data_IF_424484569245
#
_entry.id   IF_424484569245
#
_cell.length_a   1.000
_cell.length_b   1.000
_cell.length_c   1.000
_cell.angle_alpha   90.00
_cell.angle_beta   90.00
_cell.angle_gamma   90.00
#
_symmetry.space_group_name_H-M   'P 1'
#
loop_
_entity.id
_entity.type
_entity.pdbx_description
1 polymer ?
#
# COMPACT_ATOMS: atom_id res chain seq x y z
N UNK A 1 25.97 -14.73 5.29
CA UNK A 1 25.06 -15.63 4.64
C UNK A 1 25.29 -16.63 4.05
N UNK A 2 25.53 -18.44 4.35
CA UNK A 2 25.86 -18.70 3.63
C UNK A 2 25.27 -18.76 2.67
N UNK A 3 25.83 -19.28 1.31
CA UNK A 3 25.15 -19.04 -0.18
C UNK A 3 24.42 -20.77 -0.38
N UNK A 4 22.81 -20.28 -0.20
CA UNK A 4 21.80 -21.35 -0.56
C UNK A 4 21.89 -21.35 -1.86
N UNK A 5 21.72 -23.02 -2.46
CA UNK A 5 22.05 -23.42 -3.73
C UNK A 5 20.51 -23.20 -4.16
N UNK A 6 20.06 -22.17 -4.97
CA UNK A 6 19.09 -21.96 -5.79
C UNK A 6 18.97 -22.79 -6.71
N UNK A 7 17.76 -22.89 -7.49
CA UNK A 7 16.94 -23.84 -8.55
C UNK A 7 16.63 -22.63 -9.31
N UNK A 8 17.05 -22.04 -10.23
CA UNK A 8 16.50 -20.87 -11.05
C UNK A 8 14.88 -21.22 -11.29
N UNK A 9 14.85 -22.35 -11.89
CA UNK A 9 13.28 -22.24 -12.57
C UNK A 9 12.50 -22.14 -10.94
N UNK A 10 12.85 -22.66 -10.33
CA UNK A 10 11.89 -22.87 -8.70
C UNK A 10 11.36 -21.14 -8.21
N UNK A 11 12.71 -20.47 -8.50
CA UNK A 11 12.81 -19.08 -7.94
C UNK A 11 12.03 -17.97 -8.83
N UNK A 12 11.77 -18.50 -10.38
CA UNK A 12 10.88 -17.70 -11.11
C UNK A 12 9.32 -18.00 -10.84
N UNK A 13 9.63 -19.38 -10.12
CA UNK A 13 7.67 -19.73 -10.34
C UNK A 13 7.54 -19.10 -8.93
N UNK A 14 8.07 -19.09 -7.94
CA UNK A 14 8.18 -18.17 -6.45
C UNK A 14 7.36 -16.52 -6.93
N UNK A 15 8.36 -15.91 -8.28
CA UNK A 15 8.06 -14.64 -8.75
C UNK A 15 6.99 -14.59 -9.38
N UNK A 16 6.39 -15.73 -10.08
CA UNK A 16 5.04 -15.34 -10.96
C UNK A 16 3.85 -16.10 -9.79
N UNK A 17 4.33 -16.60 -8.44
CA UNK A 17 3.24 -17.44 -8.38
C UNK A 17 2.91 -16.27 -7.28
N UNK A 18 3.94 -15.73 -6.82
CA UNK A 18 3.68 -14.09 -5.67
C UNK A 18 2.87 -13.20 -6.61
N UNK A 19 3.40 -12.71 -7.62
CA UNK A 19 2.30 -12.08 -8.01
C UNK A 19 0.75 -12.04 -8.68
N UNK A 20 0.95 -13.71 -9.00
CA UNK A 20 -0.63 -13.91 -9.22
C UNK A 20 -1.67 -14.29 -8.05
N UNK A 21 -1.43 -14.51 -7.25
CA UNK A 21 -2.05 -15.17 -6.04
C UNK A 21 -2.06 -14.00 -4.95
N UNK A 22 -1.12 -12.53 -5.57
CA UNK A 22 -1.66 -11.05 -5.35
C UNK A 22 -2.92 -10.37 -5.69
N UNK A 23 -2.62 -10.51 -7.00
CA UNK A 23 -3.49 -10.33 -7.73
C UNK A 23 -4.79 -10.99 -7.61
N UNK A 24 -4.90 -11.97 -7.32
CA UNK A 24 -6.17 -13.16 -7.55
C UNK A 24 -6.61 -12.59 -5.85
N UNK A 25 -6.00 -12.52 -4.97
CA UNK A 25 -6.35 -11.80 -3.59
C UNK A 25 -7.10 -11.27 -3.90
N UNK A 26 -6.60 -10.04 -4.30
CA UNK A 26 -6.83 -8.31 -4.48
C UNK A 26 -8.10 -8.88 -4.98
N UNK A 27 -8.64 -9.39 -5.93
CA UNK A 27 -10.15 -9.79 -6.63
C UNK A 27 -11.11 -9.81 -6.20
N UNK A 28 -10.38 -11.24 -4.81
CA UNK A 28 -11.80 -12.04 -4.75
C UNK A 28 -12.13 -11.64 -3.10
N UNK A 29 -10.90 -10.67 -2.48
CA UNK A 29 -10.90 -10.33 -1.21
C UNK A 29 -12.58 -9.88 -0.59
N UNK A 30 -12.91 -8.95 -1.63
CA UNK A 30 -14.44 -8.38 -1.18
C UNK A 30 -15.52 -9.18 -2.50
N UNK A 31 -14.73 -10.09 -2.98
CA UNK A 31 -15.92 -11.38 -3.87
C UNK A 31 -16.88 -12.19 -3.08
N UNK A 32 -18.01 -12.51 -3.58
CA UNK A 32 -19.15 -13.51 -3.52
C UNK A 32 -18.80 -15.00 -3.15
N UNK A 33 -17.13 -15.25 -3.91
CA UNK A 33 -17.36 -16.63 -4.88
C UNK A 33 -16.37 -17.10 -3.51
N UNK A 34 -15.26 -16.86 -2.75
CA UNK A 34 -14.32 -17.28 -2.07
C UNK A 34 -14.96 -17.02 -0.84
N UNK A 35 -14.60 -17.93 0.54
CA UNK A 35 -14.65 -17.94 1.95
C UNK A 35 -13.89 -17.23 2.42
N UNK A 36 -13.74 -17.44 3.79
CA UNK A 36 -12.43 -16.73 4.53
C UNK A 36 -11.16 -17.66 4.39
N UNK A 37 -11.55 -18.96 4.65
CA UNK A 37 -10.97 -20.21 4.40
C UNK A 37 -10.00 -20.06 3.39
N UNK A 38 -10.91 -19.98 1.87
CA UNK A 38 -10.19 -19.88 0.61
C UNK A 38 -9.11 -18.45 0.50
N UNK A 39 -9.43 -17.35 1.15
CA UNK A 39 -8.69 -16.16 1.25
C UNK A 39 -7.20 -16.89 1.78
N UNK A 40 -7.57 -17.44 2.89
CA UNK A 40 -6.20 -17.62 4.17
C UNK A 40 -5.30 -18.82 3.27
N UNK A 41 -5.84 -19.42 2.48
CA UNK A 41 -5.09 -20.18 1.72
C UNK A 41 -4.43 -19.55 0.51
N UNK A 42 -5.04 -18.28 -0.34
CA UNK A 42 -4.26 -17.45 -0.76
C UNK A 42 -2.96 -16.91 0.00
N UNK A 43 -3.43 -16.33 1.22
CA UNK A 43 -2.09 -15.68 1.93
C UNK A 43 -1.12 -16.52 2.65
N UNK A 44 -1.84 -18.08 2.90
CA UNK A 44 -0.54 -18.44 2.90
C UNK A 44 0.31 -18.96 2.28
N UNK A 45 -0.26 -18.91 0.96
CA UNK A 45 0.25 -19.57 -0.64
C UNK A 45 1.51 -17.95 -0.72
N UNK A 46 0.81 -17.25 -0.85
CA UNK A 46 1.65 -16.32 -1.33
C UNK A 46 2.52 -15.78 -0.10
N UNK A 47 2.49 -16.17 0.83
CA UNK A 47 3.55 -15.68 1.85
C UNK A 47 4.39 -16.74 1.19
N UNK A 48 4.14 -18.07 1.12
CA UNK A 48 5.38 -19.30 1.11
C UNK A 48 6.31 -18.59 -0.11
N UNK A 49 5.55 -18.24 -0.90
CA UNK A 49 6.88 -17.60 -2.38
C UNK A 49 6.89 -16.59 -2.31
N UNK A 50 6.57 -15.18 -1.24
CA UNK A 50 7.49 -14.62 -0.83
C UNK A 50 9.07 -14.99 0.20
N UNK A 51 8.73 -15.61 0.81
CA UNK A 51 9.14 -16.60 1.92
C UNK A 51 11.03 -17.04 0.74
N UNK A 52 10.53 -18.09 -0.51
CA UNK A 52 11.15 -18.57 -1.69
C UNK A 52 12.62 -17.57 -1.87
N UNK A 53 11.50 -16.25 -2.79
CA UNK A 53 11.99 -15.52 -2.96
C UNK A 53 12.89 -14.49 -2.12
N UNK A 54 13.01 -14.64 -0.78
CA UNK A 54 13.72 -14.07 0.28
C UNK A 54 14.11 -14.82 0.74
N UNK A 55 14.39 -16.33 0.94
CA UNK A 55 15.36 -17.39 0.95
C UNK A 55 16.70 -17.20 -0.68
N UNK A 56 16.23 -17.21 -1.33
CA UNK A 56 16.85 -16.83 -3.05
C UNK A 56 17.83 -15.63 -2.87
N UNK A 57 17.96 -14.61 -2.12
CA UNK A 57 18.26 -14.06 -2.12
C UNK A 57 18.62 -12.77 -3.48
N UNK A 58 19.76 -12.50 -4.00
CA UNK A 58 20.00 -11.60 -5.23
C UNK A 58 19.52 -12.15 -6.73
N UNK A 59 19.27 -14.07 -6.21
CA UNK A 59 18.56 -14.75 -7.72
C UNK A 59 17.03 -14.26 -7.40
N UNK A 60 16.69 -14.25 -6.04
CA UNK A 60 14.80 -13.84 -5.78
C UNK A 60 14.62 -12.68 -6.42
N UNK A 61 15.89 -11.42 -6.45
CA UNK A 61 15.66 -9.97 -6.89
C UNK A 61 15.83 -10.17 -8.41
N UNK A 62 16.94 -10.70 -8.94
CA UNK A 62 16.79 -10.73 -10.51
C UNK A 62 15.40 -11.88 -11.02
N UNK A 63 14.91 -12.38 -10.78
CA UNK A 63 13.55 -12.89 -10.71
C UNK A 63 12.66 -12.51 -11.01
N UNK A 64 12.15 -11.50 -9.67
CA UNK A 64 11.27 -10.30 -9.80
C UNK A 64 11.27 -9.42 -10.37
N UNK A 65 12.77 -8.50 -10.78
CA UNK A 65 12.70 -7.30 -11.76
C UNK A 65 12.68 -8.38 -12.82
N UNK A 66 13.21 -9.67 -13.41
CA UNK A 66 13.07 -10.03 -14.60
C UNK A 66 11.90 -9.99 -15.32
N UNK A 67 10.79 -10.68 -14.24
CA UNK A 67 9.42 -10.81 -14.13
C UNK A 67 9.02 -9.51 -14.52
N UNK A 68 9.11 -8.53 -13.44
CA UNK A 68 8.63 -7.07 -14.38
C UNK A 68 9.02 -6.59 -15.02
N UNK A 69 9.97 -6.78 -15.96
CA UNK A 69 10.73 -6.28 -16.73
C UNK A 69 9.93 -6.47 -18.02
N UNK A 70 9.79 -8.37 -17.88
CA UNK A 70 8.59 -8.81 -19.15
C UNK A 70 6.99 -8.33 -19.27
N UNK A 71 6.62 -7.97 -17.86
CA UNK A 71 5.26 -7.71 -17.39
C UNK A 71 5.47 -7.08 -16.57
N UNK A 72 5.21 -5.24 -16.83
CA UNK A 72 5.13 -4.42 -16.36
C UNK A 72 4.05 -4.41 -15.59
N UNK A 73 3.49 -5.08 -14.98
CA UNK A 73 2.01 -4.97 -14.14
C UNK A 73 2.31 -5.06 -12.52
N UNK A 74 0.99 -4.67 -12.04
CA UNK A 74 0.72 -4.76 -10.59
C UNK A 74 1.46 -6.20 -9.84
N UNK A 75 0.66 -6.94 -10.14
CA UNK A 75 1.42 -8.25 -9.22
C UNK A 75 3.08 -8.31 -9.41
N UNK A 76 3.98 -8.00 -10.52
CA UNK A 76 5.18 -8.01 -10.67
C UNK A 76 5.53 -7.23 -9.52
N UNK A 77 5.14 -5.99 -9.93
CA UNK A 77 5.71 -4.58 -9.08
C UNK A 77 5.67 -5.15 -7.53
N UNK A 78 4.36 -5.56 -7.28
CA UNK A 78 3.81 -5.86 -5.64
C UNK A 78 5.29 -6.81 -5.31
N UNK A 79 5.30 -8.27 -6.06
CA UNK A 79 6.63 -8.85 -5.23
C UNK A 79 7.69 -8.16 -5.40
N UNK A 80 8.39 -7.38 -6.39
CA UNK A 80 9.25 -6.41 -6.45
C UNK A 80 9.21 -5.59 -5.34
N UNK A 81 8.56 -5.27 -5.05
CA UNK A 81 8.42 -4.00 -4.14
C UNK A 81 8.64 -4.33 -2.60
N UNK A 82 7.79 -5.68 -2.51
CA UNK A 82 8.01 -6.57 -1.49
C UNK A 82 9.39 -6.71 -0.63
N UNK A 83 10.06 -7.22 -1.33
CA UNK A 83 11.36 -7.79 -1.37
C UNK A 83 12.40 -6.65 -1.52
N UNK A 84 12.16 -5.32 -2.08
CA UNK A 84 13.25 -4.22 -2.00
C UNK A 84 12.90 -3.94 -0.21
N UNK A 85 11.63 -3.42 -0.18
CA UNK A 85 11.15 -3.48 1.42
C UNK A 85 11.59 -3.98 2.35
N UNK A 86 11.22 -5.65 2.10
CA UNK A 86 11.61 -6.54 3.45
C UNK A 86 13.12 -6.40 3.62
N UNK A 87 14.00 -5.99 2.31
CA UNK A 87 15.38 -6.16 2.65
C UNK A 87 16.10 -4.69 3.40
N UNK A 88 15.26 -3.73 3.01
CA UNK A 88 15.71 -2.22 3.49
C UNK A 88 16.56 -1.51 3.18
N UNK A 89 17.19 -2.31 1.73
CA UNK A 89 17.82 -1.72 0.71
C UNK A 89 17.59 -0.55 -0.09
N UNK A 90 17.75 0.88 0.45
CA UNK A 90 17.18 2.19 -0.04
C UNK A 90 17.43 1.92 -1.70
N UNK A 91 18.26 1.54 -2.34
CA UNK A 91 18.19 1.51 -3.98
C UNK A 91 17.42 0.68 -4.56
N UNK A 92 16.97 -0.72 -3.98
CA UNK A 92 16.11 -1.44 -4.24
C UNK A 92 14.79 -0.76 -4.17
N UNK A 93 14.57 -0.16 -2.80
CA UNK A 93 13.57 0.47 -3.01
C UNK A 93 13.28 2.06 -3.60
N UNK A 94 14.14 2.56 -4.27
CA UNK A 94 14.35 3.55 -4.89
C UNK A 94 13.68 3.26 -6.39
N UNK A 95 14.49 1.62 -6.96
CA UNK A 95 13.94 1.21 -8.26
C UNK A 95 12.41 0.80 -8.33
N UNK A 96 11.86 0.58 -6.86
CA UNK A 96 10.73 0.16 -6.63
C UNK A 96 9.56 1.01 -6.86
N UNK A 97 9.97 2.40 -6.31
CA UNK A 97 9.55 3.94 -6.38
C UNK A 97 9.17 4.33 -7.82
N UNK A 98 10.16 4.01 -8.53
CA UNK A 98 10.26 4.40 -10.20
C UNK A 98 9.49 3.70 -11.12
N UNK A 99 9.19 2.29 -10.45
CA UNK A 99 8.62 1.18 -11.29
C UNK A 99 6.91 1.20 -11.07
N UNK A 100 6.97 1.83 -9.65
CA UNK A 100 5.58 2.31 -9.45
C UNK A 100 5.26 3.22 -10.15
N UNK A 101 5.76 4.81 -10.49
CA UNK A 101 5.22 5.73 -11.10
C UNK A 101 5.20 5.46 -12.39
N UNK A 102 6.09 4.52 -13.18
CA UNK A 102 5.22 4.13 -14.39
C UNK A 102 3.78 3.26 -14.72
N UNK A 103 3.90 2.47 -13.39
CA UNK A 103 2.21 2.15 -13.48
C UNK A 103 1.14 3.01 -12.76
N UNK A 104 1.30 4.50 -12.30
CA UNK A 104 0.36 5.37 -11.84
C UNK A 104 -0.18 4.83 -10.77
N UNK A 105 -1.83 5.14 -9.91
CA UNK A 105 -2.78 4.66 -9.07
C UNK A 105 -2.35 2.77 -8.69
N UNK A 106 -2.31 2.15 -10.45
CA UNK A 106 -2.06 0.85 -10.05
C UNK A 106 -0.55 0.80 -9.13
N UNK A 107 0.66 1.27 -9.79
CA UNK A 107 1.59 1.31 -9.31
C UNK A 107 1.97 1.59 -7.58
N UNK A 108 1.32 2.58 -7.39
CA UNK A 108 1.25 2.99 -5.72
C UNK A 108 0.56 1.84 -4.89
N UNK A 109 -0.81 1.20 -5.52
CA UNK A 109 -1.80 0.71 -5.21
C UNK A 109 -0.77 -0.18 -4.53
N UNK A 110 -0.01 -1.43 -5.42
CA UNK A 110 0.56 -1.85 -5.30
C UNK A 110 1.93 -2.15 -3.98
N UNK A 111 2.75 -0.74 -4.24
CA UNK A 111 3.78 -0.71 -3.17
C UNK A 111 3.07 -0.74 -2.50
N UNK A 112 1.75 0.25 -1.69
CA UNK A 112 1.26 0.06 -0.96
C UNK A 112 0.40 -1.27 0.17
N UNK A 113 0.34 -2.03 -0.52
CA UNK A 113 0.14 -3.86 -0.30
C UNK A 113 1.49 -4.25 -0.13
N UNK A 114 2.99 -4.25 -0.68
CA UNK A 114 4.05 -4.58 -0.24
C UNK A 114 3.95 -3.92 0.83
N UNK A 115 3.86 -2.66 1.49
CA UNK A 115 4.11 -1.85 2.59
C UNK A 115 3.13 -2.52 3.97
N UNK A 116 2.12 -2.89 3.34
CA UNK A 116 1.37 -3.77 4.43
C UNK A 116 1.80 -5.35 4.90
N UNK A 117 2.55 -5.85 3.99
CA UNK A 117 3.60 -6.79 4.33
C UNK A 117 4.15 -6.90 4.78
N UNK A 118 4.86 -5.57 4.85
CA UNK A 118 6.60 -5.35 5.51
C UNK A 118 6.39 -4.77 7.29
N UNK A 119 6.90 -5.66 7.65
CA UNK A 119 7.71 -5.12 9.02
C UNK A 119 8.12 -3.94 9.50
N UNK A 120 7.13 -2.93 10.68
CA UNK A 120 7.74 -1.70 11.08
C UNK A 120 8.85 -1.36 11.55
N UNK A 121 9.51 -2.15 11.52
CA UNK A 121 10.97 -1.72 11.88
C UNK A 121 11.99 -1.75 10.25
N UNK A 122 11.34 -2.29 9.38
CA UNK A 122 12.21 -2.50 8.23
C UNK A 122 11.52 -0.79 7.69
N UNK A 123 10.13 -0.31 7.24
CA UNK A 123 9.52 0.52 7.22
C UNK A 123 10.27 1.71 7.88
N UNK A 124 10.76 2.03 8.74
CA UNK A 124 10.60 2.97 9.66
C UNK A 124 11.77 4.11 8.73
N UNK A 125 12.79 3.91 8.70
CA UNK A 125 13.99 4.93 7.73
C UNK A 125 12.82 5.34 6.60
N UNK A 126 12.31 4.88 5.83
CA UNK A 126 11.65 5.00 4.22
C UNK A 126 10.36 6.26 4.65
N UNK A 127 9.98 5.59 5.81
CA UNK A 127 8.44 6.31 6.28
C UNK A 127 8.98 7.67 6.57
N UNK A 128 10.16 7.84 7.39
CA UNK A 128 10.11 9.70 7.70
C UNK A 128 10.64 9.99 6.52
N UNK A 129 11.37 9.86 5.73
CA UNK A 129 11.46 10.42 4.85
C UNK A 129 10.76 10.40 3.49
N UNK A 130 9.80 9.88 3.35
CA UNK A 130 8.62 10.08 2.46
C UNK A 130 7.91 10.54 2.96
N UNK A 131 7.79 10.68 4.00
CA UNK A 131 6.46 11.63 4.84
C UNK A 131 7.50 13.28 4.57
N UNK A 132 8.77 13.43 4.66
CA UNK A 132 9.29 14.89 4.54
C UNK A 132 9.53 15.10 2.90
N UNK A 133 9.83 14.56 2.47
CA UNK A 133 9.63 14.34 0.77
C UNK A 133 8.44 15.78 0.16
N UNK A 134 9.17 16.19 -0.86
CA UNK A 134 8.06 17.20 -1.85
C UNK A 134 7.20 16.23 -2.69
N UNK A 135 7.50 14.78 -2.90
CA UNK A 135 6.52 14.36 -3.93
C UNK A 135 5.71 13.49 -3.29
N UNK A 136 4.50 13.70 -3.96
CA UNK A 136 3.04 13.38 -3.65
C UNK A 136 3.01 12.08 -3.29
N UNK A 137 3.30 11.04 -4.43
CA UNK A 137 3.08 9.56 -4.25
C UNK A 137 3.86 8.91 -3.70
N UNK A 138 5.12 9.28 -3.02
CA UNK A 138 6.53 8.62 -1.81
C UNK A 138 5.15 9.38 -0.46
N UNK A 139 4.49 10.91 0.15
CA UNK A 139 3.60 10.91 1.02
C UNK A 139 2.64 10.41 0.68
N UNK A 140 1.85 9.78 -0.24
CA UNK A 140 1.10 8.57 -0.12
C UNK A 140 1.68 7.32 0.14
N UNK A 141 2.51 6.59 -0.08
CA UNK A 141 3.29 5.76 0.76
C UNK A 141 3.58 5.53 1.83
N UNK A 142 3.88 6.78 2.42
CA UNK A 142 3.99 7.35 3.83
C UNK A 142 2.82 7.24 4.34
N UNK A 143 1.92 7.70 4.40
CA UNK A 143 0.34 7.54 4.89
C UNK A 143 -0.18 6.25 5.00
N UNK A 144 0.14 5.48 3.45
CA UNK A 144 -0.12 4.24 3.44
C UNK A 144 0.89 3.43 4.47
N UNK A 145 1.39 3.26 5.01
CA UNK A 145 2.41 2.81 5.85
C UNK A 145 2.09 3.29 7.27
N UNK A 146 1.70 4.18 7.67
CA UNK A 146 1.17 4.77 8.94
C UNK A 146 -0.58 4.50 8.94
N UNK A 147 -1.30 4.14 7.58
CA UNK A 147 -2.64 3.29 7.76
C UNK A 147 -2.53 2.11 8.32
N UNK A 148 -1.79 1.49 7.64
CA UNK A 148 -1.39 -0.06 7.75
C UNK A 148 -0.85 -0.55 9.13
N UNK A 149 0.18 -0.08 9.41
CA UNK A 149 0.96 -0.16 10.61
C UNK A 149 0.24 0.31 11.91
N UNK A 150 -1.03 1.29 12.01
CA UNK A 150 -1.72 2.35 12.88
C UNK A 150 -0.94 2.73 13.60
N UNK A 151 -0.13 3.78 12.80
CA UNK A 151 0.86 4.73 13.36
C UNK A 151 0.15 6.22 13.28
N UNK A 152 -0.01 6.89 14.13
CA UNK A 152 0.02 8.28 14.50
C UNK A 152 1.25 9.33 14.50
N UNK A 153 0.65 9.95 13.19
CA UNK A 153 2.16 10.98 13.11
C UNK A 153 1.89 11.82 14.00
N UNK A 154 1.20 12.50 15.04
CA UNK A 154 0.72 13.13 15.21
C UNK A 154 0.87 14.41 15.36
N UNK A 155 1.17 15.69 15.42
CA UNK A 155 0.58 17.10 14.94
C UNK A 155 0.81 17.03 13.38
N UNK A 156 1.94 16.01 12.74
CA UNK A 156 2.14 15.90 11.12
C UNK A 156 0.66 15.69 10.88
N UNK A 157 -0.58 15.27 10.83
CA UNK A 157 -1.54 14.60 10.22
C UNK A 157 -2.18 15.99 10.17
N UNK A 158 -2.03 17.64 10.99
CA UNK A 158 -2.87 18.74 10.26
C UNK A 158 -2.27 18.94 8.64
N UNK A 159 -1.21 18.93 8.83
CA UNK A 159 -0.59 19.45 7.35
C UNK A 159 -0.50 18.85 6.02
N UNK A 160 -1.15 17.48 6.71
CA UNK A 160 -1.40 16.45 5.86
C UNK A 160 -2.96 16.59 5.03
N UNK A 161 -3.58 16.67 5.87
CA UNK A 161 -5.04 16.77 5.93
C UNK A 161 -5.55 18.15 5.50
N UNK A 162 -4.70 18.76 4.88
CA UNK A 162 -4.71 20.46 4.63
C UNK A 162 -3.62 20.27 3.29
N UNK A 163 -3.66 19.30 2.76
CA UNK A 163 -2.29 19.63 1.67
C UNK A 163 -2.63 19.86 0.54
N UNK A 164 -1.77 20.27 -0.37
CA UNK A 164 -2.11 20.77 -1.89
C UNK A 164 -2.76 20.06 -2.60
N UNK A 165 -2.04 18.82 -3.02
CA UNK A 165 -3.06 17.23 -3.57
C UNK A 165 -3.75 16.76 -2.75
N UNK A 166 -4.73 16.63 -3.70
CA UNK A 166 -5.47 15.78 -3.17
C UNK A 166 -5.46 14.23 -3.06
N UNK A 167 -4.61 13.79 -3.10
CA UNK A 167 -4.10 11.98 -3.20
C UNK A 167 -3.29 12.18 -2.03
N UNK A 168 -2.81 13.12 -1.38
CA UNK A 168 -2.02 12.99 0.31
C UNK A 168 -3.19 13.76 1.06
N UNK A 169 -4.07 15.05 0.62
CA UNK A 169 -5.12 15.05 1.39
C UNK A 169 -6.38 13.70 1.90
N UNK A 170 -6.51 13.04 0.91
CA UNK A 170 -7.43 11.86 0.97
C UNK A 170 -7.36 10.92 1.70
N UNK A 171 -6.35 10.70 1.72
CA UNK A 171 -5.19 9.63 2.33
C UNK A 171 -5.06 10.16 4.04
N UNK A 172 -4.72 11.38 4.19
CA UNK A 172 -4.41 11.89 5.43
C UNK A 172 -5.92 11.93 6.44
N UNK A 173 -6.67 12.39 5.68
CA UNK A 173 -8.34 12.61 6.55
C UNK A 173 -8.59 11.15 6.47
N UNK A 174 -8.52 10.59 5.71
CA UNK A 174 -8.64 8.58 5.72
C UNK A 174 -8.04 7.90 7.21
N UNK A 175 -6.66 8.41 7.05
CA UNK A 175 -6.12 7.76 8.47
C UNK A 175 -6.44 8.89 9.55
N UNK A 176 -7.03 9.72 9.66
CA UNK A 176 -7.79 10.56 11.13
C UNK A 176 -9.18 10.30 11.07
N UNK A 177 -9.77 9.77 10.22
CA UNK A 177 -10.86 8.70 10.80
C UNK A 177 -10.51 7.51 11.22
N UNK A 178 -9.38 6.77 10.72
CA UNK A 178 -9.29 5.39 11.12
C UNK A 178 -8.50 5.46 12.67
N UNK A 179 -7.61 6.63 12.71
CA UNK A 179 -7.13 6.67 14.42
C UNK A 179 -8.40 7.56 15.34
N UNK A 180 -9.36 7.43 15.11
CA UNK A 180 -10.01 8.59 15.53
C UNK A 180 -9.72 9.98 16.50
N UNK A 181 -9.07 10.54 15.28
CA UNK A 181 -8.93 11.99 15.70
C UNK A 181 -9.73 12.84 15.22
N UNK A 182 -10.42 13.26 16.53
CA UNK A 182 -11.67 14.37 16.46
C UNK A 182 -11.00 15.59 16.35
N UNK A 183 -10.01 16.11 16.87
CA UNK A 183 -9.42 17.20 16.59
C UNK A 183 -8.32 17.80 15.13
N UNK A 184 -9.27 16.70 14.47
CA UNK A 184 -9.03 16.86 12.72
C UNK A 184 -10.46 16.95 12.16
N UNK A 185 -11.46 16.82 12.60
CA UNK A 185 -12.98 16.65 12.42
C UNK A 185 -13.17 18.31 11.41
N UNK A 186 -12.94 19.40 11.81
CA UNK A 186 -13.10 20.57 10.53
C UNK A 186 -12.24 20.29 9.36
N UNK A 187 -11.05 19.53 8.92
CA UNK A 187 -10.69 19.11 7.81
C UNK A 187 -11.52 17.93 7.19
N UNK A 188 -11.81 16.95 7.98
CA UNK A 188 -12.77 16.05 7.66
C UNK A 188 -14.30 16.48 6.91
N UNK A 189 -14.66 17.25 7.51
CA UNK A 189 -15.99 17.49 7.35
C UNK A 189 -16.01 19.05 5.98
N UNK A 190 -14.53 19.60 5.84
CA UNK A 190 -14.30 20.43 4.73
C UNK A 190 -13.95 19.57 3.43
N UNK A 191 -13.33 18.12 3.86
CA UNK A 191 -13.50 17.10 2.68
C UNK A 191 -14.51 16.60 2.32
N UNK A 192 -15.77 16.89 2.63
CA UNK A 192 -17.18 16.42 2.16
C UNK A 192 -17.65 17.03 1.01
N UNK A 193 -17.00 18.31 1.16
CA UNK A 193 -17.69 19.29 -0.51
C UNK A 193 -15.89 18.68 -1.53
N UNK A 194 -15.32 18.34 -1.29
CA UNK A 194 -14.40 17.72 -2.22
C UNK A 194 -14.36 17.74 -3.23
N UNK A 195 -13.29 17.86 -4.34
CA UNK A 195 -13.31 18.11 -6.10
C UNK A 195 -14.14 16.61 -6.58
N UNK A 196 -12.96 15.89 -6.12
CA UNK A 196 -13.31 14.40 -5.95
C UNK A 196 -13.62 13.45 -5.14
N UNK A 197 -14.98 12.32 -6.21
CA UNK A 197 -15.72 11.41 -5.39
C UNK A 197 -14.68 10.80 -4.55
N UNK A 198 -13.40 10.70 -4.78
CA UNK A 198 -12.55 9.99 -4.00
C UNK A 198 -11.71 10.32 -2.58
N UNK A 199 -12.17 11.92 -2.73
CA UNK A 199 -11.78 12.84 -1.49
C UNK A 199 -13.24 12.74 -0.57
N UNK A 200 -14.47 12.97 -1.62
CA UNK A 200 -15.57 13.15 -0.32
C UNK A 200 -15.74 11.34 -0.05
N UNK A 201 -15.77 10.32 -0.50
CA UNK A 201 -15.39 9.03 0.03
C UNK A 201 -14.71 9.07 1.12
N UNK A 202 -13.65 9.38 1.05
CA UNK A 202 -12.75 9.53 1.64
C UNK A 202 -13.08 10.51 3.71
N UNK A 203 -13.91 11.23 3.30
CA UNK A 203 -13.80 12.70 4.17
C UNK A 203 -15.83 11.63 5.14
N UNK A 204 -16.14 11.14 4.30
CA UNK A 204 -17.42 10.80 4.80
C UNK A 204 -16.99 9.41 5.45
N UNK A 205 -16.35 8.54 4.68
CA UNK A 205 -15.64 7.50 5.77
C UNK A 205 -15.26 8.10 7.08
N UNK A 206 -14.06 8.81 7.32
CA UNK A 206 -13.87 9.30 8.64
C UNK A 206 -14.60 10.21 8.88
N UNK A 207 -15.64 10.99 8.85
CA UNK A 207 -16.72 11.54 9.68
C UNK A 207 -17.59 10.25 10.36
N UNK A 208 -18.20 9.30 9.66
CA UNK A 208 -18.91 8.42 10.23
C UNK A 208 -18.20 8.15 11.35
N UNK A 209 -16.56 7.64 11.48
CA UNK A 209 -15.66 6.82 12.54
C UNK A 209 -15.69 7.92 13.51
N UNK A 210 -15.90 9.02 13.62
CA UNK A 210 -15.57 10.47 14.25
C UNK A 210 -17.08 10.40 14.80
N UNK A 211 -18.19 9.95 14.30
CA UNK A 211 -19.22 10.28 14.91
C UNK A 211 -20.06 10.99 14.46
N UNK A 212 -19.99 11.72 12.83
CA UNK A 212 -20.76 12.40 12.40
C UNK A 212 -21.05 11.72 10.85
N UNK A 213 -21.85 11.06 11.44
CA UNK A 213 -22.91 9.92 10.15
C UNK A 213 -23.90 10.78 9.44
N UNK A 214 -24.27 11.53 10.49
CA UNK A 214 -25.20 12.79 9.88
C UNK A 214 -25.02 14.03 8.71
N UNK A 215 -23.83 14.35 8.87
CA UNK A 215 -23.08 14.90 7.56
C UNK A 215 -22.90 14.55 6.79
N UNK A 216 -21.98 13.07 6.81
CA UNK A 216 -21.37 12.27 5.58
C UNK A 216 -22.53 11.55 4.75
N UNK A 217 -23.87 11.13 5.47
CA UNK A 217 -25.17 10.35 4.60
C UNK A 217 -25.48 11.32 3.50
N UNK A 218 -25.84 12.42 3.38
CA UNK A 218 -25.87 12.74 2.27
C UNK A 218 -24.92 13.23 0.80
N UNK A 219 -23.74 12.78 1.30
CA UNK A 219 -22.32 12.87 0.85
C UNK A 219 -22.43 11.46 -0.28
N UNK A 220 -22.67 10.32 0.62
CA UNK A 220 -22.59 8.98 0.17
C UNK A 220 -23.50 8.64 -0.84
N UNK A 221 -24.73 8.87 -0.54
CA UNK A 221 -25.87 8.81 -1.78
C UNK A 221 -25.34 9.73 -3.20
N UNK A 222 -24.59 10.48 -3.08
CA UNK A 222 -23.89 10.99 -4.18
C UNK A 222 -23.36 10.66 -5.12
N UNK A 223 -22.55 9.50 -4.51
CA UNK A 223 -20.99 8.76 -4.52
C UNK A 223 -21.36 7.21 -5.57
N UNK A 224 -22.77 7.01 -4.58
CA UNK A 224 -22.91 5.87 -5.32
C UNK A 224 -23.49 5.74 -6.85
#
# INVERSE_FOLDING_TARGET
>A
MHPVATIAAIVDQHAEDAAFLWLRRRREIDGSILEETDIGRIDQRLDANIEGLMAAGKAGWDAARARFTDYAEPGELFALGTLALHWGDADLVAIAIDAAASLGEAGLSSLSAAVARTPREKLRPFVAEWLDTRDAPQRCLGLSALWHHRVDPGPRLHDLASHSDANVRRRAVRLAGGLKRRDLLPAVLAGLDGETAKERLAAAFAACLLGEARSAHPVIDKIV
#
